data_IF_662771989256
#
_entry.id   IF_662771989256
#
_cell.length_a   1.000
_cell.length_b   1.000
_cell.length_c   1.000
_cell.angle_alpha   90.00
_cell.angle_beta   90.00
_cell.angle_gamma   90.00
#
_symmetry.space_group_name_H-M   'P 1'
#
loop_
_entity.id
_entity.type
_entity.pdbx_description
1 polymer ?
#
# COMPACT_ATOMS: atom_id res chain seq x y z
N UNK A 1 -13.42 -2.94 -13.93
CA UNK A 1 -12.70 -3.83 -12.15
C UNK A 1 -13.17 -5.14 -12.60
N UNK A 2 -12.11 -6.45 -13.10
CA UNK A 2 -12.65 -7.54 -12.59
C UNK A 2 -12.39 -8.14 -11.63
N UNK A 3 -13.42 -9.57 -10.76
CA UNK A 3 -12.93 -9.90 -9.67
C UNK A 3 -12.07 -11.42 -9.49
N UNK A 4 -11.14 -11.73 -9.34
CA UNK A 4 -10.20 -12.84 -8.95
C UNK A 4 -10.44 -13.66 -7.46
N UNK A 5 -10.36 -14.92 -7.92
CA UNK A 5 -10.09 -15.79 -6.54
C UNK A 5 -9.01 -16.29 -6.57
N UNK A 6 -7.79 -16.71 -5.39
CA UNK A 6 -6.92 -17.20 -6.00
C UNK A 6 -6.89 -18.32 -4.28
N UNK A 7 -6.40 -19.63 -4.57
CA UNK A 7 -6.57 -20.65 -3.37
C UNK A 7 -5.01 -20.65 -2.76
N UNK A 8 -5.04 -20.31 -1.50
CA UNK A 8 -3.51 -19.97 -0.93
C UNK A 8 -3.75 -20.74 0.39
N UNK A 9 -2.84 -21.71 0.58
CA UNK A 9 -3.15 -21.88 1.91
C UNK A 9 -3.59 -22.56 2.58
N UNK A 10 -5.12 -22.94 2.03
CA UNK A 10 -6.21 -23.38 2.51
C UNK A 10 -7.45 -21.88 2.98
N UNK A 11 -6.99 -20.98 2.18
CA UNK A 11 -7.74 -20.07 2.01
C UNK A 11 -7.87 -19.91 0.72
N UNK A 12 -9.47 -19.26 0.25
CA UNK A 12 -9.72 -18.49 -0.92
C UNK A 12 -9.55 -17.02 -0.94
N UNK A 13 -8.97 -16.46 -1.27
CA UNK A 13 -8.15 -14.72 -1.70
C UNK A 13 -8.57 -14.10 -2.49
N UNK A 14 -9.79 -13.35 -2.29
CA UNK A 14 -10.07 -12.48 -3.22
C UNK A 14 -9.14 -11.26 -3.68
N UNK A 15 -9.07 -10.80 -4.54
CA UNK A 15 -8.18 -9.49 -5.34
C UNK A 15 -9.01 -8.82 -6.68
N UNK A 16 -9.60 -7.37 -6.60
CA UNK A 16 -10.05 -6.91 -7.71
C UNK A 16 -8.38 -6.56 -8.86
N UNK A 17 -8.79 -6.51 -10.16
CA UNK A 17 -8.06 -6.37 -11.09
C UNK A 17 -8.49 -5.11 -12.29
N UNK A 18 -7.76 -4.25 -12.83
CA UNK A 18 -8.10 -3.25 -12.97
C UNK A 18 -7.08 -3.01 -14.35
N UNK A 19 -7.20 -2.60 -15.17
CA UNK A 19 -6.29 -1.99 -16.41
C UNK A 19 -5.32 -3.14 -16.75
N UNK A 20 -4.19 -2.79 -18.11
CA UNK A 20 -3.87 -3.62 -18.87
C UNK A 20 -2.15 -2.92 -18.68
N UNK A 21 -1.02 -4.10 -19.19
CA UNK A 21 0.30 -3.23 -19.04
C UNK A 21 1.02 -4.48 -17.87
N UNK A 22 2.22 -3.50 -17.87
CA UNK A 22 2.72 -4.30 -16.41
C UNK A 22 2.06 -3.87 -14.91
N UNK A 23 2.57 -5.29 -14.48
CA UNK A 23 1.51 -5.44 -12.91
C UNK A 23 2.03 -4.60 -11.77
N UNK A 24 1.04 -3.90 -11.22
CA UNK A 24 0.94 -3.25 -10.11
C UNK A 24 0.22 -3.97 -8.81
N UNK A 25 0.91 -4.32 -7.78
CA UNK A 25 -0.03 -4.87 -5.95
C UNK A 25 0.05 -3.76 -5.46
N UNK A 26 -1.27 -3.47 -5.24
CA UNK A 26 -1.75 -2.02 -4.00
C UNK A 26 -2.29 -2.24 -2.80
N UNK A 27 -1.17 -2.43 -2.35
CA UNK A 27 -1.66 -3.14 -0.73
C UNK A 27 -2.56 -1.74 0.06
N UNK A 28 -3.73 -2.50 0.45
CA UNK A 28 -4.40 -0.84 1.65
C UNK A 28 -3.79 -0.94 3.12
N UNK A 29 -3.87 0.16 3.67
CA UNK A 29 -3.10 0.37 4.85
C UNK A 29 -4.14 -0.10 5.69
N UNK A 30 -4.19 -0.60 7.54
CA UNK A 30 -4.90 -0.41 8.14
C UNK A 30 -5.63 -1.89 8.41
N UNK A 31 -5.35 -3.07 9.78
CA UNK A 31 -5.68 -4.09 9.91
C UNK A 31 -7.36 -4.57 9.81
N UNK A 32 -7.28 -5.55 8.95
CA UNK A 32 -9.25 -5.85 8.71
C UNK A 32 -9.73 -4.93 7.86
N UNK A 33 -9.49 -3.71 7.56
CA UNK A 33 -10.13 -2.65 6.25
C UNK A 33 -10.18 -3.37 4.99
N UNK A 34 -11.27 -3.15 4.54
CA UNK A 34 -11.92 -4.07 3.20
C UNK A 34 -11.18 -3.05 2.11
N UNK A 35 -10.87 -3.45 1.17
CA UNK A 35 -9.68 -2.86 -0.10
C UNK A 35 -10.50 -1.71 -0.34
N UNK A 36 -10.24 -0.68 0.15
CA UNK A 36 -11.12 1.27 -0.04
C UNK A 36 -10.17 1.48 -0.92
N UNK A 37 -9.11 1.23 -1.39
CA UNK A 37 -8.41 1.56 -2.49
C UNK A 37 -8.74 0.68 -4.25
N UNK A 38 -9.42 -0.37 -3.89
CA UNK A 38 -9.98 -1.10 -5.06
C UNK A 38 -10.60 -0.26 -5.35
N UNK A 39 -9.83 0.99 -6.89
CA UNK A 39 -11.02 2.08 -7.82
C UNK A 39 -10.53 1.80 -8.97
N UNK A 40 -10.39 1.79 -10.18
CA UNK A 40 -10.31 2.50 -11.81
C UNK A 40 -9.46 3.71 -12.00
N UNK A 41 -10.21 4.74 -10.56
CA UNK A 41 -9.33 6.00 -10.81
C UNK A 41 -7.99 6.05 -10.32
N UNK A 42 -7.53 5.35 -9.11
CA UNK A 42 -6.22 5.27 -9.00
C UNK A 42 -5.12 4.80 -9.65
N UNK A 43 -5.79 3.64 -10.70
CA UNK A 43 -4.82 2.70 -11.07
C UNK A 43 -3.83 3.29 -11.86
N UNK A 44 -2.34 3.18 -11.58
CA UNK A 44 -1.43 3.74 -12.40
C UNK A 44 -1.84 3.93 -14.13
N UNK A 45 -2.03 4.36 -14.51
CA UNK A 45 -2.04 4.67 -15.93
C UNK A 45 -1.34 4.05 -16.65
N UNK A 46 -1.47 3.07 -18.08
CA UNK A 46 -0.87 1.71 -18.44
C UNK A 46 -0.30 0.57 -17.84
N UNK A 47 -0.52 0.59 -16.44
CA UNK A 47 -0.44 -0.38 -15.66
C UNK A 47 -1.69 -1.42 -15.23
N UNK A 48 -1.73 -3.23 -14.92
CA UNK A 48 -2.40 -3.69 -14.50
C UNK A 48 -2.17 -3.97 -13.09
N UNK A 49 -3.34 -3.15 -12.40
CA UNK A 49 -3.35 -2.95 -10.87
C UNK A 49 -3.67 -4.45 -10.17
N UNK A 50 -4.04 -4.72 -8.86
CA UNK A 50 -4.14 -5.78 -8.51
C UNK A 50 -4.26 -5.12 -7.03
N UNK A 51 -5.87 -5.22 -6.63
CA UNK A 51 -6.11 -5.10 -5.21
C UNK A 51 -6.24 -6.38 -4.39
N UNK A 52 -5.57 -7.27 -3.83
CA UNK A 52 -5.45 -8.31 -2.68
C UNK A 52 -6.35 -7.73 -1.45
N UNK A 53 -7.19 -8.57 -1.63
CA UNK A 53 -8.08 -8.69 0.14
C UNK A 53 -7.47 -9.84 1.14
N UNK A 54 -6.39 -8.94 2.13
CA UNK A 54 -5.64 -10.29 3.12
C UNK A 54 -6.43 -11.33 3.27
N UNK A 55 -6.22 -12.10 3.98
CA UNK A 55 -6.68 -13.13 4.31
C UNK A 55 -7.76 -12.72 6.02
N UNK A 56 -9.13 -13.42 5.83
CA UNK A 56 -9.79 -12.90 6.62
C UNK A 56 -10.46 -11.49 6.36
N UNK A 57 -10.17 -10.57 5.62
CA UNK A 57 -10.21 -9.45 5.10
C UNK A 57 -11.86 -9.17 4.38
N UNK A 58 -12.60 -8.91 4.18
CA UNK A 58 -13.81 -8.58 2.92
C UNK A 58 -14.43 -9.85 2.24
N UNK A 59 -13.80 -10.14 1.30
CA UNK A 59 -14.36 -11.04 0.56
C UNK A 59 -13.59 -12.42 0.47
N UNK A 60 -12.10 -11.96 1.05
CA UNK A 60 -11.22 -13.24 1.26
C UNK A 60 -11.87 -13.93 2.22
N UNK A 61 -11.16 -15.44 2.16
CA UNK A 61 -11.90 -16.07 3.53
C UNK A 61 -10.40 -16.67 4.38
N UNK A 62 -10.74 -17.61 5.19
CA UNK A 62 -9.41 -17.48 6.04
C UNK A 62 -10.02 -16.92 7.83
N UNK A 63 -11.30 -16.62 7.37
CA UNK A 63 -12.00 -16.37 8.82
C UNK A 63 -11.28 -15.17 9.43
N UNK A 64 -12.08 -13.58 9.32
CA UNK A 64 -11.82 -12.45 10.22
C UNK A 64 -11.89 -13.55 11.93
N UNK A 65 -10.86 -12.60 12.85
CA UNK A 65 -10.59 -13.79 14.49
C UNK A 65 -9.09 -13.38 14.68
N UNK A 66 -9.72 -13.91 16.17
CA UNK A 66 -8.03 -13.79 17.46
C UNK A 66 -7.15 -14.39 16.61
N UNK A 67 -7.23 -15.88 15.63
CA UNK A 67 -6.45 -16.37 14.99
C UNK A 67 -5.49 -15.48 13.97
N UNK A 68 -6.29 -14.43 13.31
CA UNK A 68 -5.28 -13.61 12.33
C UNK A 68 -4.57 -12.43 12.56
N UNK A 69 -5.25 -12.21 13.99
CA UNK A 69 -4.63 -11.31 14.54
C UNK A 69 -3.60 -11.54 14.99
N UNK A 70 -3.32 -12.56 16.11
CA UNK A 70 -2.53 -13.21 15.90
C UNK A 70 -1.25 -13.40 15.06
N UNK A 71 -1.90 -13.98 14.22
CA UNK A 71 -0.17 -14.19 13.19
C UNK A 71 0.24 -12.50 12.23
N UNK A 72 -1.02 -11.80 12.44
CA UNK A 72 -0.17 -10.53 11.92
C UNK A 72 0.49 -10.02 13.36
N UNK A 73 0.42 -9.80 14.55
CA UNK A 73 1.15 -9.63 15.32
C UNK A 73 2.37 -10.40 15.47
N UNK A 74 2.40 -12.00 14.85
CA UNK A 74 3.66 -12.64 15.03
C UNK A 74 4.86 -11.95 13.91
N UNK A 75 3.81 -11.75 12.93
CA UNK A 75 4.38 -11.07 11.52
C UNK A 75 5.26 -9.96 11.87
N UNK A 76 4.10 -9.02 12.71
CA UNK A 76 4.63 -7.79 12.97
C UNK A 76 5.83 -7.87 13.86
N UNK A 77 6.27 -8.92 14.88
CA UNK A 77 7.58 -9.11 15.43
C UNK A 77 8.92 -9.24 14.45
N UNK A 78 7.88 -10.14 14.12
CA UNK A 78 9.55 -10.64 12.82
C UNK A 78 9.90 -10.00 12.32
N UNK A 79 9.02 -9.22 11.28
CA UNK A 79 9.72 -8.53 10.51
C UNK A 79 9.73 -7.06 10.50
N UNK A 80 9.10 -6.63 11.43
CA UNK A 80 8.99 -5.23 11.74
C UNK A 80 9.81 -4.50 12.94
N UNK A 81 9.80 -5.75 14.02
CA UNK A 81 10.44 -5.88 14.86
C UNK A 81 11.94 -6.61 15.14
N UNK A 82 11.84 -7.15 13.92
CA UNK A 82 13.71 -7.60 13.86
C UNK A 82 14.55 -7.49 13.74
N UNK A 83 15.53 -7.12 14.49
CA UNK A 83 16.74 -6.56 14.19
C UNK A 83 17.48 -6.47 13.54
N UNK A 84 17.31 -7.15 12.21
CA UNK A 84 17.48 -7.29 10.78
C UNK A 84 17.10 -6.16 10.15
N UNK A 85 16.12 -5.53 10.20
CA UNK A 85 15.16 -4.85 9.29
C UNK A 85 15.50 -3.60 8.79
N UNK A 86 16.38 -2.76 9.73
CA UNK A 86 17.47 -1.85 9.13
C UNK A 86 18.36 -1.79 7.99
N UNK A 87 18.70 -3.09 8.36
CA UNK A 87 20.01 -3.59 7.49
C UNK A 87 19.42 -3.85 5.96
N UNK A 88 18.29 -5.00 6.13
CA UNK A 88 17.90 -4.84 4.94
C UNK A 88 17.05 -3.66 4.19
N UNK A 89 16.56 -2.90 4.78
CA UNK A 89 16.38 -1.78 4.18
C UNK A 89 17.33 -1.05 3.62
N UNK A 90 18.60 -0.91 4.01
CA UNK A 90 19.54 -0.57 3.57
C UNK A 90 20.46 -1.19 2.58
N UNK A 91 20.66 -2.22 2.15
CA UNK A 91 21.05 -2.59 1.37
C UNK A 91 19.85 -3.59 -0.17
N UNK A 92 18.63 -3.14 0.68
CA UNK A 92 17.69 -3.27 -0.72
C UNK A 92 17.85 -2.30 -1.83
N UNK A 93 18.09 -3.00 -3.08
CA UNK A 93 18.61 -2.13 -4.19
C UNK A 93 17.10 -1.86 -5.19
N UNK A 94 15.69 -2.43 -4.52
CA UNK A 94 14.43 -1.88 -5.06
C UNK A 94 14.30 -0.53 -4.68
N UNK A 95 14.21 0.23 -6.07
CA UNK A 95 14.09 1.65 -5.83
C UNK A 95 12.25 2.11 -5.20
N UNK A 96 12.37 2.59 -4.37
CA UNK A 96 11.30 2.85 -3.34
C UNK A 96 11.18 4.56 -3.79
N UNK A 97 10.11 5.15 -3.39
CA UNK A 97 9.18 6.21 -3.66
C UNK A 97 8.58 6.40 -1.82
N UNK A 98 8.43 7.36 -1.25
CA UNK A 98 7.69 7.52 0.40
C UNK A 98 7.22 8.81 -0.03
N UNK A 99 6.17 9.18 -0.07
CA UNK A 99 5.03 10.26 -0.32
C UNK A 99 4.04 10.52 0.57
N UNK A 100 4.02 11.39 1.53
CA UNK A 100 3.57 11.92 2.64
C UNK A 100 2.37 12.50 2.28
N UNK A 101 1.37 12.98 2.88
CA UNK A 101 0.41 13.75 2.86
C UNK A 101 0.57 14.93 3.41
N UNK A 102 0.20 16.24 3.22
CA UNK A 102 0.57 17.24 3.22
C UNK A 102 -0.38 17.69 5.03
N UNK A 103 -1.40 17.65 4.65
CA UNK A 103 -2.43 17.63 5.76
C UNK A 103 -2.56 16.73 6.94
N UNK A 104 -1.75 15.50 6.73
CA UNK A 104 -1.41 14.56 7.63
C UNK A 104 -1.19 14.71 9.27
N UNK A 105 -1.46 14.93 9.92
CA UNK A 105 -1.21 15.00 11.45
C UNK A 105 -0.23 14.32 12.39
N UNK A 106 -0.18 12.63 11.06
CA UNK A 106 1.52 11.98 11.64
C UNK A 106 2.25 12.53 10.87
N UNK A 107 3.59 12.90 11.15
CA UNK A 107 4.82 13.74 10.89
C UNK A 107 5.82 12.69 9.83
N UNK A 108 5.77 13.58 8.76
CA UNK A 108 6.46 12.90 7.42
C UNK A 108 8.00 12.74 7.55
N UNK A 109 8.37 12.77 8.91
CA UNK A 109 10.12 12.63 8.94
C UNK A 109 10.43 11.35 9.19
N UNK A 110 9.06 10.75 9.37
CA UNK A 110 9.74 9.14 9.74
C UNK A 110 10.16 8.13 7.94
N UNK A 111 9.26 8.64 7.27
CA UNK A 111 9.07 8.73 6.07
C UNK A 111 10.27 9.28 5.45
N UNK A 112 10.88 10.41 5.54
CA UNK A 112 12.13 11.06 5.22
C UNK A 112 13.40 10.11 5.77
N UNK A 113 13.19 9.85 6.73
CA UNK A 113 14.08 8.89 7.43
C UNK A 113 14.49 7.62 6.62
N UNK A 114 13.11 6.90 6.00
CA UNK A 114 13.67 5.72 5.17
C UNK A 114 14.03 5.87 3.86
N UNK A 115 13.36 6.66 3.06
CA UNK A 115 13.99 7.07 1.66
C UNK A 115 15.50 7.82 1.58
N UNK A 116 16.09 8.36 2.90
CA UNK A 116 18.03 7.94 3.36
C UNK A 116 18.42 6.91 3.44
N UNK A 117 17.83 5.85 4.02
CA UNK A 117 18.31 4.55 4.33
C UNK A 117 18.19 3.46 3.24
N UNK A 118 17.11 3.72 2.37
CA UNK A 118 17.22 2.71 1.25
C UNK A 118 18.00 3.35 -0.32
N UNK A 119 18.22 2.34 -0.85
CA UNK A 119 19.08 3.02 -2.27
C UNK A 119 18.65 2.32 -3.41
N UNK A 120 17.99 3.04 -4.08
CA UNK A 120 17.69 4.53 -4.68
C UNK A 120 16.47 5.05 -3.76
N UNK A 121 16.63 5.66 -2.75
CA UNK A 121 15.14 5.99 -2.16
C UNK A 121 14.45 7.76 -2.70
N UNK A 122 13.43 8.03 -3.01
CA UNK A 122 12.86 9.35 -3.12
C UNK A 122 12.21 9.77 -2.02
N UNK A 123 12.26 10.97 -1.49
CA UNK A 123 10.94 11.57 -0.95
C UNK A 123 10.07 12.59 -1.56
N UNK A 124 8.71 12.93 -0.93
CA UNK A 124 7.68 14.00 -1.62
C UNK A 124 6.89 14.06 -0.87
N UNK A 125 6.43 15.11 -0.69
CA UNK A 125 4.75 15.27 0.30
C UNK A 125 4.25 16.06 -1.08
N UNK A 126 2.73 15.50 -1.51
CA UNK A 126 1.44 16.48 -2.04
C UNK A 126 1.04 17.04 -0.72
N UNK A 127 0.97 18.58 -1.05
CA UNK A 127 0.31 19.91 -0.31
C UNK A 127 -1.03 19.48 -0.41
N UNK A 128 -1.57 20.03 0.51
CA UNK A 128 -3.04 19.96 0.83
C UNK A 128 -4.26 18.72 1.04
N UNK A 129 -3.25 17.90 1.24
CA UNK A 129 -3.96 16.40 1.26
C UNK A 129 -4.07 15.70 2.54
N UNK A 130 -4.96 14.84 2.71
CA UNK A 130 -5.42 14.39 4.19
C UNK A 130 -4.50 13.24 4.28
N UNK A 131 -4.60 12.44 5.42
CA UNK A 131 -3.84 10.94 4.97
C UNK A 131 -4.24 9.77 4.16
N UNK A 132 -5.68 10.04 4.05
CA UNK A 132 -6.25 8.99 3.30
C UNK A 132 -5.90 9.51 1.74
N UNK A 133 -5.60 10.19 0.94
CA UNK A 133 -5.69 11.09 -0.04
C UNK A 133 -5.35 10.20 -1.26
N UNK A 134 -5.42 8.90 -1.31
CA UNK A 134 -5.29 7.92 -2.40
C UNK A 134 -7.08 7.56 -2.81
N UNK A 135 -7.67 7.64 -1.81
CA UNK A 135 -9.40 7.71 -2.05
C UNK A 135 -9.98 9.46 -1.84
N UNK A 136 -9.36 9.88 -1.35
CA UNK A 136 -10.09 11.73 -1.51
C UNK A 136 -9.58 12.52 -2.86
N UNK A 137 -8.19 12.07 -2.97
CA UNK A 137 -7.66 12.98 -3.84
C UNK A 137 -7.18 12.40 -5.06
N UNK A 138 -7.53 11.32 -5.85
CA UNK A 138 -7.06 10.17 -6.47
C UNK A 138 -6.33 11.01 -7.89
N UNK A 139 -6.52 11.84 -7.93
CA UNK A 139 -5.80 12.67 -9.51
C UNK A 139 -4.16 13.37 -8.76
N UNK A 140 -3.94 13.52 -7.62
CA UNK A 140 -2.64 13.33 -7.07
C UNK A 140 -2.28 11.65 -7.06
N UNK A 141 -2.25 10.82 -7.46
CA UNK A 141 -1.92 9.48 -7.72
C UNK A 141 -0.87 9.09 -8.26
N UNK A 142 0.03 8.48 -8.41
CA UNK A 142 1.84 8.36 -8.81
C UNK A 142 1.39 8.09 -10.18
N UNK A 143 2.37 8.55 -10.78
CA UNK A 143 1.98 8.64 -12.81
C UNK A 143 1.16 10.18 -12.91
N UNK A 144 0.82 10.89 -11.99
CA UNK A 144 -0.14 11.93 -12.27
C UNK A 144 0.84 13.40 -12.25
N UNK A 145 0.82 14.10 -12.58
CA UNK A 145 1.66 15.51 -12.57
C UNK A 145 0.55 16.13 -11.21
N UNK A 146 1.91 16.76 -9.94
CA UNK A 146 2.00 16.93 -9.23
C UNK A 146 1.20 18.84 -9.31
N UNK A 147 0.92 19.35 -10.21
CA UNK A 147 -0.01 20.46 -10.77
C UNK A 147 -1.28 20.35 -9.92
N UNK A 148 -1.58 19.92 -9.21
CA UNK A 148 -3.36 19.74 -8.68
C UNK A 148 -3.58 20.84 -7.57
N UNK A 149 -3.00 22.18 -7.59
CA UNK A 149 -2.82 22.64 -6.53
C UNK A 149 -2.84 24.06 -6.74
N UNK A 150 -3.98 24.48 -7.47
CA UNK A 150 -4.26 25.76 -7.80
C UNK A 150 -5.52 25.85 -8.02
N UNK A 151 -6.39 26.21 -7.03
CA UNK A 151 -8.07 26.57 -7.83
C UNK A 151 -7.96 27.64 -6.62
#
# INVERSE_FOLDING_TARGET
MESMRVEVDGASLHGGVTGAGPDVLVLSGGPGCVHYLEQDKIAPVGHRAWYPEPRGVGRSGGGGGPEVHAALGASFTEWIRGDSLWRGLADCEVPMAFVAAGDDIRPSWPMAQLARTVRPGTFATVPDVPHDFWSTHPQCGPGRSVSCVRR
#
